data_IF_021691361940
#
_entry.id   IF_021691361940
#
_cell.length_a   1.000
_cell.length_b   1.000
_cell.length_c   1.000
_cell.angle_alpha   90.00
_cell.angle_beta   90.00
_cell.angle_gamma   90.00
#
_symmetry.space_group_name_H-M   'P 1'
#
loop_
_entity.id
_entity.type
_entity.pdbx_description
1 polymer ?
2 polymer ?
3 non-polymer ?
4 non-polymer ?
5 water ?
#
# COMPACT_ATOMS: atom_id res chain seq x y z
N UNK A 4 9.54 -13.51 28.28
CA UNK A 4 10.68 -13.42 29.15
C UNK A 4 11.82 -12.73 28.41
N UNK A 5 13.05 -12.96 28.89
CA UNK A 5 14.24 -12.50 28.19
C UNK A 5 14.46 -13.22 26.87
N UNK A 6 13.76 -14.33 26.62
CA UNK A 6 14.07 -15.19 25.49
C UNK A 6 13.23 -14.89 24.26
N UNK A 7 12.20 -14.08 24.39
CA UNK A 7 11.32 -13.77 23.29
C UNK A 7 11.70 -12.42 22.69
N UNK A 8 11.26 -12.23 21.45
CA UNK A 8 11.54 -11.04 20.66
C UNK A 8 10.24 -10.63 19.97
N UNK A 9 9.96 -9.34 19.97
CA UNK A 9 8.88 -8.78 19.18
C UNK A 9 9.44 -7.62 18.39
N UNK A 10 9.06 -7.55 17.11
CA UNK A 10 9.58 -6.58 16.16
C UNK A 10 8.40 -5.87 15.52
N UNK A 11 8.47 -4.56 15.45
CA UNK A 11 7.37 -3.80 14.89
C UNK A 11 7.88 -2.97 13.74
N UNK A 12 7.12 -2.96 12.65
CA UNK A 12 7.50 -2.20 11.47
C UNK A 12 6.29 -1.38 11.04
N UNK A 13 6.53 -0.24 10.41
CA UNK A 13 5.40 0.61 10.05
C UNK A 13 5.34 0.73 8.54
N UNK A 14 4.12 0.79 7.99
CA UNK A 14 3.90 0.99 6.57
C UNK A 14 2.98 2.18 6.43
N UNK A 15 3.07 2.87 5.29
CA UNK A 15 2.10 3.88 4.93
C UNK A 15 1.52 3.53 3.57
N UNK A 16 0.20 3.62 3.46
CA UNK A 16 -0.55 3.39 2.24
C UNK A 16 -1.17 4.73 1.88
N UNK A 17 -1.05 5.15 0.62
CA UNK A 17 -1.64 6.44 0.31
C UNK A 17 -2.08 6.53 -1.12
N UNK A 18 -2.76 7.64 -1.45
CA UNK A 18 -3.06 7.91 -2.85
C UNK A 18 -3.32 9.40 -3.06
N UNK A 19 -3.27 9.80 -4.32
CA UNK A 19 -3.71 11.12 -4.75
C UNK A 19 -4.58 10.93 -5.98
N UNK A 20 -5.47 11.88 -6.20
CA UNK A 20 -6.39 11.86 -7.34
C UNK A 20 -6.52 13.28 -7.81
N UNK A 21 -6.60 13.47 -9.12
CA UNK A 21 -6.83 14.78 -9.70
C UNK A 21 -7.90 14.67 -10.80
N UNK A 22 -8.84 15.61 -10.78
CA UNK A 22 -9.84 15.69 -11.83
C UNK A 22 -9.19 16.23 -13.09
N UNK A 23 -9.39 15.55 -14.22
CA UNK A 23 -8.80 16.01 -15.46
C UNK A 23 -9.58 17.21 -15.98
N UNK A 24 -8.88 18.21 -16.50
CA UNK A 24 -9.71 19.24 -17.13
C UNK A 24 -10.31 18.78 -18.45
N UNK A 25 -9.80 17.70 -19.05
CA UNK A 25 -10.35 17.16 -20.28
C UNK A 25 -10.57 15.67 -20.09
N UNK A 26 -11.81 15.17 -20.10
CA UNK A 26 -12.02 13.72 -19.96
C UNK A 26 -11.40 13.01 -21.15
N UNK A 27 -10.99 11.75 -20.93
CA UNK A 27 -10.42 10.99 -22.05
C UNK A 27 -11.52 10.53 -23.00
N UNK A 28 -11.10 9.94 -24.12
CA UNK A 28 -12.08 9.52 -25.12
C UNK A 28 -13.02 8.47 -24.55
N UNK A 29 -12.59 7.75 -23.52
CA UNK A 29 -13.43 6.79 -22.81
C UNK A 29 -14.22 7.42 -21.67
N UNK A 30 -14.13 8.74 -21.49
CA UNK A 30 -14.81 9.33 -20.36
C UNK A 30 -14.15 9.07 -19.02
N UNK A 31 -12.88 8.70 -18.99
CA UNK A 31 -12.19 8.70 -17.70
C UNK A 31 -12.05 10.14 -17.25
N UNK A 32 -12.41 10.41 -15.99
CA UNK A 32 -12.50 11.79 -15.47
C UNK A 32 -11.35 12.18 -14.55
N UNK A 33 -10.64 11.19 -14.01
CA UNK A 33 -9.60 11.48 -12.99
C UNK A 33 -8.29 10.74 -13.27
N UNK A 34 -7.20 11.32 -12.78
CA UNK A 34 -5.85 10.71 -12.84
C UNK A 34 -5.54 10.37 -11.38
N UNK A 35 -5.12 9.14 -11.09
CA UNK A 35 -4.85 8.81 -9.67
C UNK A 35 -3.60 7.94 -9.53
N UNK A 36 -3.00 8.00 -8.34
CA UNK A 36 -1.82 7.17 -8.03
C UNK A 36 -1.98 6.61 -6.62
N UNK A 37 -1.75 5.31 -6.45
CA UNK A 37 -1.83 4.64 -5.12
C UNK A 37 -0.42 4.17 -4.79
N UNK A 38 0.03 4.31 -3.55
CA UNK A 38 1.42 3.88 -3.25
C UNK A 38 1.52 3.29 -1.84
N UNK A 39 2.57 2.49 -1.65
CA UNK A 39 2.90 1.88 -0.33
C UNK A 39 4.34 2.27 -0.05
N UNK A 40 4.60 2.86 1.11
CA UNK A 40 5.99 3.27 1.42
C UNK A 40 6.24 3.15 2.92
N UNK A 41 7.51 3.04 3.29
CA UNK A 41 7.90 3.02 4.70
C UNK A 41 7.96 4.44 5.23
N UNK A 42 8.04 4.66 6.56
CA UNK A 42 8.14 6.01 7.13
C UNK A 42 9.57 6.60 7.07
N UNK A 43 9.78 7.74 7.72
CA UNK A 43 11.10 8.44 7.66
C UNK A 43 12.23 7.48 8.05
N UNK A 44 13.28 7.46 7.22
CA UNK A 44 14.49 6.61 7.40
C UNK A 44 14.14 5.12 7.42
N UNK A 45 13.16 4.70 6.61
CA UNK A 45 12.80 3.26 6.54
C UNK A 45 12.85 2.80 5.08
N UNK A 46 13.53 1.68 4.82
CA UNK A 46 13.65 1.07 3.47
C UNK A 46 12.96 -0.29 3.53
N UNK A 47 11.68 -0.34 3.17
CA UNK A 47 10.85 -1.58 3.30
C UNK A 47 11.30 -2.69 2.35
N UNK A 48 12.16 -2.39 1.37
CA UNK A 48 12.65 -3.40 0.39
C UNK A 48 13.41 -4.54 1.09
N UNK A 49 14.09 -4.28 2.21
CA UNK A 49 14.84 -5.33 2.94
C UNK A 49 13.91 -6.47 3.34
N UNK A 50 12.69 -6.19 3.79
CA UNK A 50 11.78 -7.29 4.19
C UNK A 50 10.60 -7.48 3.23
N UNK A 51 10.48 -6.66 2.18
CA UNK A 51 9.31 -6.81 1.26
C UNK A 51 9.75 -7.42 -0.07
N UNK A 52 9.26 -8.62 -0.39
CA UNK A 52 9.58 -9.27 -1.69
C UNK A 52 8.89 -8.50 -2.82
N UNK A 53 7.61 -8.18 -2.63
CA UNK A 53 6.84 -7.44 -3.66
C UNK A 53 5.56 -6.87 -3.06
N UNK A 54 4.98 -5.88 -3.74
CA UNK A 54 3.68 -5.28 -3.34
C UNK A 54 2.75 -5.50 -4.53
N UNK A 55 1.58 -6.09 -4.29
CA UNK A 55 0.64 -6.37 -5.41
C UNK A 55 -0.60 -5.50 -5.22
N UNK A 56 -0.93 -4.71 -6.25
CA UNK A 56 -2.14 -3.85 -6.21
C UNK A 56 -3.20 -4.52 -7.07
N UNK A 57 -4.33 -4.89 -6.46
CA UNK A 57 -5.41 -5.57 -7.21
C UNK A 57 -6.42 -4.53 -7.69
N UNK A 58 -6.32 -4.16 -8.97
CA UNK A 58 -7.23 -3.15 -9.56
C UNK A 58 -8.58 -3.79 -9.88
N UNK A 59 -9.59 -2.95 -10.12
CA UNK A 59 -10.94 -3.42 -10.52
C UNK A 59 -10.82 -4.08 -11.90
N UNK A 60 -11.72 -5.02 -12.22
CA UNK A 60 -11.71 -5.82 -13.48
C UNK A 60 -11.75 -4.96 -14.75
N UNK A 61 -12.35 -3.76 -14.71
CA UNK A 61 -12.42 -2.85 -15.88
C UNK A 61 -11.02 -2.46 -16.38
N UNK A 62 -10.03 -2.31 -15.49
CA UNK A 62 -8.64 -1.97 -15.88
C UNK A 62 -7.95 -3.16 -16.57
N UNK A 63 -7.00 -2.95 -17.65
CA UNK A 63 -5.97 -3.89 -18.61
C UNK A 63 -4.96 -4.45 -17.60
N UNK A 64 -4.82 -5.78 -17.51
CA UNK A 64 -3.83 -6.38 -16.57
C UNK A 64 -4.05 -5.84 -15.15
N UNK A 65 -5.22 -6.09 -14.53
CA UNK A 65 -5.57 -5.53 -13.21
C UNK A 65 -4.60 -5.86 -12.06
N UNK A 66 -3.93 -7.01 -12.10
CA UNK A 66 -2.98 -7.31 -10.99
C UNK A 66 -1.65 -6.62 -11.31
N UNK A 67 -1.35 -5.54 -10.58
CA UNK A 67 -0.10 -4.75 -10.80
C UNK A 67 0.92 -5.14 -9.73
N UNK A 68 2.08 -5.65 -10.16
CA UNK A 68 3.12 -6.13 -9.21
C UNK A 68 4.32 -5.19 -9.21
N UNK A 69 4.74 -4.75 -8.01
CA UNK A 69 5.96 -3.93 -7.86
C UNK A 69 6.95 -4.74 -7.02
N UNK A 70 8.09 -5.11 -7.61
CA UNK A 70 9.11 -5.94 -6.91
C UNK A 70 10.20 -5.06 -6.31
N UNK A 71 10.16 -3.75 -6.59
CA UNK A 71 11.18 -2.82 -6.05
C UNK A 71 10.57 -1.43 -5.89
N UNK A 72 11.09 -0.56 -5.00
CA UNK A 72 10.55 0.78 -4.82
C UNK A 72 10.78 1.65 -6.07
N UNK A 73 9.88 2.60 -6.40
CA UNK A 73 8.70 2.90 -5.58
C UNK A 73 7.54 1.93 -5.82
N UNK A 74 6.88 1.50 -4.74
CA UNK A 74 5.73 0.57 -4.88
C UNK A 74 4.50 1.45 -5.14
N UNK A 75 4.11 1.55 -6.41
CA UNK A 75 2.97 2.44 -6.73
C UNK A 75 2.34 2.03 -8.06
N UNK A 76 1.12 2.52 -8.28
CA UNK A 76 0.36 2.29 -9.54
C UNK A 76 -0.22 3.63 -9.98
N UNK A 77 -0.06 3.98 -11.25
CA UNK A 77 -0.60 5.25 -11.81
C UNK A 77 -1.65 4.86 -12.85
N UNK A 78 -2.85 5.42 -12.75
CA UNK A 78 -3.93 5.08 -13.71
C UNK A 78 -4.90 6.25 -13.88
N UNK A 79 -5.70 6.18 -14.94
CA UNK A 79 -6.78 7.16 -15.19
C UNK A 79 -8.09 6.37 -15.04
N UNK A 80 -9.10 6.96 -14.40
CA UNK A 80 -10.36 6.24 -14.15
C UNK A 80 -11.54 7.18 -14.00
N UNK A 81 -12.73 6.61 -13.79
CA UNK A 81 -13.97 7.42 -13.63
C UNK A 81 -14.69 7.09 -12.32
N UNK A 82 -14.25 6.09 -11.56
CA UNK A 82 -14.99 5.79 -10.34
C UNK A 82 -14.06 5.31 -9.24
N UNK A 83 -14.37 5.70 -7.99
CA UNK A 83 -13.69 5.13 -6.83
C UNK A 83 -14.00 3.66 -6.66
N UNK A 84 -13.10 2.93 -5.96
CA UNK A 84 -13.30 1.49 -5.78
C UNK A 84 -12.41 0.97 -4.67
N UNK A 85 -12.71 -0.27 -4.18
CA UNK A 85 -11.93 -0.91 -3.13
C UNK A 85 -10.82 -1.71 -3.79
N UNK A 86 -9.59 -1.51 -3.34
CA UNK A 86 -8.40 -2.10 -3.97
C UNK A 86 -7.71 -2.98 -2.95
N UNK A 87 -7.76 -4.32 -3.05
CA UNK A 87 -6.83 -5.14 -2.24
C UNK A 87 -5.38 -4.80 -2.54
N UNK A 88 -4.58 -4.62 -1.47
CA UNK A 88 -3.15 -4.42 -1.58
C UNK A 88 -2.48 -5.47 -0.71
N UNK A 89 -1.70 -6.34 -1.34
CA UNK A 89 -0.96 -7.38 -0.64
C UNK A 89 0.51 -7.00 -0.56
N UNK A 90 1.08 -7.08 0.64
CA UNK A 90 2.52 -6.88 0.82
C UNK A 90 3.10 -8.25 1.12
N UNK A 91 3.89 -8.76 0.17
CA UNK A 91 4.54 -10.09 0.32
C UNK A 91 5.88 -9.89 1.04
N UNK A 92 6.16 -10.72 2.04
CA UNK A 92 7.39 -10.58 2.85
C UNK A 92 8.46 -11.56 2.39
N UNK A 93 9.73 -11.20 2.59
CA UNK A 93 10.89 -12.10 2.31
C UNK A 93 11.12 -12.96 3.56
N UNK A 94 10.16 -13.85 3.86
CA UNK A 94 10.13 -14.75 5.04
C UNK A 94 9.79 -16.14 4.52
N UNK A 95 10.51 -17.17 4.97
CA UNK A 95 10.23 -18.55 4.48
C UNK A 95 9.16 -19.21 5.36
N UNK A 96 8.78 -18.56 6.46
CA UNK A 96 7.73 -19.12 7.36
C UNK A 96 6.55 -18.15 7.42
N UNK A 97 5.44 -18.58 8.03
CA UNK A 97 4.28 -17.70 8.19
C UNK A 97 4.62 -16.54 9.12
N UNK A 98 4.04 -15.35 8.89
CA UNK A 98 3.19 -15.08 7.73
C UNK A 98 3.99 -14.73 6.48
N UNK A 99 3.46 -15.11 5.32
CA UNK A 99 4.11 -14.81 4.05
C UNK A 99 3.71 -13.46 3.47
N UNK A 100 2.60 -12.90 3.91
CA UNK A 100 2.15 -11.62 3.39
C UNK A 100 1.19 -11.02 4.40
N UNK A 101 0.80 -9.77 4.14
CA UNK A 101 -0.31 -9.11 4.83
C UNK A 101 -1.17 -8.41 3.78
N UNK A 102 -2.49 -8.46 3.96
CA UNK A 102 -3.42 -7.96 2.96
C UNK A 102 -4.19 -6.80 3.56
N UNK A 103 -4.27 -5.70 2.82
CA UNK A 103 -5.08 -4.54 3.19
C UNK A 103 -6.18 -4.36 2.17
N UNK A 104 -7.26 -3.77 2.59
CA UNK A 104 -8.33 -3.37 1.70
C UNK A 104 -8.28 -1.85 1.69
N UNK A 105 -7.86 -1.26 0.57
CA UNK A 105 -7.67 0.18 0.49
C UNK A 105 -8.80 0.82 -0.32
N UNK A 106 -9.35 1.92 0.19
CA UNK A 106 -10.39 2.69 -0.50
C UNK A 106 -9.76 3.71 -1.44
N UNK A 107 -9.67 3.37 -2.72
CA UNK A 107 -9.23 4.33 -3.74
C UNK A 107 -10.42 5.24 -4.03
N UNK A 108 -10.55 6.35 -3.29
CA UNK A 108 -11.65 7.28 -3.49
C UNK A 108 -11.23 8.50 -4.31
N UNK A 109 -12.13 8.97 -5.17
CA UNK A 109 -11.87 10.10 -6.04
C UNK A 109 -12.54 11.37 -5.57
N UNK A 110 -13.47 11.22 -4.62
CA UNK A 110 -14.20 12.38 -4.05
C UNK A 110 -14.31 12.19 -2.54
N UNK A 111 -14.38 13.28 -1.77
CA UNK A 111 -14.46 13.19 -0.28
C UNK A 111 -15.87 12.82 0.19
N UNK A 112 -16.04 12.61 1.50
CA UNK A 112 -17.36 12.23 2.08
C UNK A 112 -18.39 13.34 1.80
N UNK A 113 -17.97 14.61 1.87
CA UNK A 113 -18.89 15.73 1.57
C UNK A 113 -19.48 15.53 0.18
N UNK A 114 -20.77 15.81 0.03
CA UNK A 114 -21.48 15.50 -1.24
C UNK A 114 -20.82 16.18 -2.44
N UNK A 115 -20.44 17.48 -2.40
CA UNK A 115 -19.84 18.12 -3.57
C UNK A 115 -18.52 17.49 -4.01
N UNK A 116 -18.30 17.31 -5.34
CA UNK A 116 -17.05 16.76 -5.87
C UNK A 116 -15.92 17.79 -5.71
N UNK A 117 -14.67 17.32 -5.59
CA UNK A 117 -13.51 18.24 -5.42
C UNK A 117 -12.54 18.07 -6.60
N UNK A 118 -11.65 19.05 -6.78
CA UNK A 118 -10.67 19.04 -7.85
C UNK A 118 -9.48 18.09 -7.63
N UNK A 119 -9.13 17.78 -6.39
CA UNK A 119 -7.99 16.91 -6.13
C UNK A 119 -7.97 16.64 -4.65
N UNK A 120 -7.41 15.49 -4.28
CA UNK A 120 -7.31 15.11 -2.89
C UNK A 120 -6.08 14.23 -2.74
N UNK A 121 -5.65 14.04 -1.50
CA UNK A 121 -4.72 12.98 -1.21
C UNK A 121 -5.03 12.45 0.17
N UNK A 122 -4.45 11.30 0.47
CA UNK A 122 -4.85 10.57 1.65
C UNK A 122 -3.67 9.73 2.07
N UNK A 123 -3.52 9.55 3.37
CA UNK A 123 -2.42 8.74 3.87
C UNK A 123 -3.00 7.88 4.97
N UNK A 124 -2.64 6.61 4.96
CA UNK A 124 -3.05 5.66 5.99
C UNK A 124 -1.80 5.01 6.56
N UNK A 125 -1.70 4.96 7.89
CA UNK A 125 -0.56 4.34 8.55
C UNK A 125 -0.95 2.98 9.11
N UNK A 126 -0.06 2.01 8.96
CA UNK A 126 -0.31 0.65 9.43
C UNK A 126 0.91 0.14 10.18
N UNK A 127 0.68 -0.44 11.34
CA UNK A 127 1.75 -0.99 12.15
C UNK A 127 1.67 -2.51 12.07
N UNK A 128 2.79 -3.16 11.75
CA UNK A 128 2.87 -4.61 11.70
C UNK A 128 3.65 -5.11 12.91
N UNK A 129 3.18 -6.17 13.55
CA UNK A 129 3.89 -6.72 14.69
C UNK A 129 4.22 -8.18 14.39
N UNK A 130 5.48 -8.55 14.63
CA UNK A 130 5.96 -9.93 14.40
C UNK A 130 6.49 -10.49 15.72
N UNK A 131 5.94 -11.62 16.16
CA UNK A 131 6.38 -12.26 17.42
C UNK A 131 7.31 -13.43 17.08
N UNK A 132 8.51 -13.44 17.66
CA UNK A 132 9.48 -14.55 17.47
C UNK A 132 9.71 -14.84 15.98
N UNK A 133 10.01 -13.83 15.14
CA UNK A 133 10.29 -14.07 13.73
C UNK A 133 11.61 -14.84 13.57
N UNK A 134 11.74 -15.58 12.47
CA UNK A 134 12.98 -16.35 12.18
C UNK A 134 14.22 -15.44 12.14
N UNK A 135 15.37 -15.99 12.54
CA UNK A 135 16.68 -15.29 12.55
C UNK A 135 16.87 -14.48 11.27
N UNK A 136 16.61 -15.09 10.11
CA UNK A 136 16.80 -14.37 8.84
C UNK A 136 15.76 -13.26 8.63
N UNK A 137 14.50 -13.53 8.95
CA UNK A 137 13.47 -12.50 8.74
C UNK A 137 13.61 -11.37 9.74
N UNK A 138 13.98 -11.71 10.98
CA UNK A 138 14.16 -10.69 12.01
C UNK A 138 15.15 -9.64 11.55
N UNK A 139 16.26 -10.08 10.96
CA UNK A 139 17.26 -9.12 10.52
C UNK A 139 16.73 -8.19 9.43
N UNK A 140 15.95 -8.72 8.47
CA UNK A 140 15.41 -7.86 7.41
C UNK A 140 14.46 -6.82 7.98
N UNK A 141 13.62 -7.23 8.94
CA UNK A 141 12.72 -6.28 9.57
C UNK A 141 13.49 -5.15 10.24
N UNK A 142 14.52 -5.49 11.00
CA UNK A 142 15.29 -4.46 11.69
C UNK A 142 16.13 -3.66 10.71
N UNK A 143 16.67 -4.32 9.68
CA UNK A 143 17.52 -3.58 8.70
C UNK A 143 16.66 -2.59 7.91
N UNK A 144 15.33 -2.75 7.97
CA UNK A 144 14.37 -1.91 7.21
C UNK A 144 13.88 -0.75 8.08
N UNK A 145 14.50 -0.51 9.23
CA UNK A 145 14.02 0.58 10.09
C UNK A 145 13.04 0.07 11.14
N UNK A 146 12.99 -1.25 11.31
CA UNK A 146 12.11 -1.91 12.29
C UNK A 146 12.53 -1.66 13.74
N UNK A 147 11.61 -1.89 14.68
CA UNK A 147 11.95 -1.62 16.11
C UNK A 147 11.77 -2.88 16.95
N UNK A 148 12.86 -3.37 17.56
CA UNK A 148 12.72 -4.46 18.52
C UNK A 148 12.05 -3.90 19.77
N UNK A 149 10.91 -4.48 20.14
CA UNK A 149 10.14 -3.97 21.27
C UNK A 149 10.86 -4.32 22.56
N UNK A 150 11.25 -3.29 23.32
CA UNK A 150 11.89 -3.50 24.61
C UNK A 150 10.82 -3.66 25.70
N UNK A 151 10.86 -4.73 26.49
CA UNK A 151 9.90 -4.91 27.60
C UNK A 151 9.90 -3.73 28.55
N UNK B 1 -19.39 10.24 -5.54
CA UNK B 1 -19.77 10.10 -6.95
C UNK B 1 -19.89 8.62 -7.32
N UNK B 2 -19.53 8.28 -8.55
CA UNK B 2 -19.71 6.92 -9.06
C UNK B 2 -18.68 6.00 -8.45
N UNK B 3 -19.14 4.90 -7.86
CA UNK B 3 -18.24 3.86 -7.34
C UNK B 3 -18.34 2.68 -8.30
N UNK B 4 -17.34 1.82 -8.32
CA UNK B 4 -17.48 0.57 -9.04
C UNK B 4 -16.95 -0.53 -8.15
X LIG C 1 3.68 -13.17 -9.32
X LIG C 1 3.07 -12.22 -8.45
X LIG C 1 4.58 -12.27 -10.05
X LIG C 1 5.83 -12.19 -9.40
X LIG D 1 6.03 1.05 30.10
X LIG D 1 5.32 0.41 29.02
X LIG D 1 6.46 2.46 29.68
X LIG D 1 6.01 3.41 30.64
X LIG E 1 14.81 5.00 3.23
X LIG F 1 17.77 -5.18 -0.46
#
# INVERSE_FOLDING_TARGET
>A
GSHMDNQCTVQVRLELGHRAQLRKKPTTEGFTHDWMVFVRGPEQCDIQHFVEKVVFWLHDSFPKPRRVCKEPPYKVEESGYAGFIMPIEVHFKNKEEPRKVCFTYDLFLNLEGNPPVNHLNHLRCEKLTFNNPTTEFRYKLLRAGGVMVMPEGAHHHHHH
>B
AARK
>C hetero
1 EDO C1 O1 C2 O2
>D hetero
1 EDO C1 O1 C2 O2
>E hetero
1 IOD I
>F hetero
1 IOD I
#
